data_IF_685579268912
#
_entry.id   IF_685579268912
#
_cell.length_a   1.000
_cell.length_b   1.000
_cell.length_c   1.000
_cell.angle_alpha   90.00
_cell.angle_beta   90.00
_cell.angle_gamma   90.00
#
_symmetry.space_group_name_H-M   'P 1'
#
loop_
_entity.id
_entity.type
_entity.pdbx_description
1 polymer ?
#
# COMPACT_ATOMS: atom_id res chain seq x y z
N UNK A 1 56.53 -18.06 22.58
CA UNK A 1 55.72 -17.09 22.90
C UNK A 1 55.02 -16.62 21.69
N UNK A 2 53.86 -17.00 21.09
CA UNK A 2 53.16 -16.69 19.99
C UNK A 2 51.45 -16.32 20.35
N UNK A 3 51.71 -15.08 20.24
CA UNK A 3 50.63 -13.95 20.28
C UNK A 3 49.36 -13.96 19.24
N UNK A 4 48.09 -14.68 19.36
CA UNK A 4 47.05 -15.01 18.58
C UNK A 4 46.58 -13.28 18.23
N UNK A 5 46.80 -12.93 17.53
CA UNK A 5 45.71 -11.62 17.24
C UNK A 5 44.68 -12.40 16.66
N UNK A 6 43.19 -11.76 17.69
CA UNK A 6 42.10 -12.12 16.59
C UNK A 6 41.68 -10.56 16.04
N UNK A 7 41.38 -11.28 14.59
CA UNK A 7 40.77 -9.90 13.93
C UNK A 7 39.72 -10.22 14.29
N UNK A 8 38.77 -8.77 15.03
CA UNK A 8 37.26 -9.09 15.15
C UNK A 8 36.36 -8.49 13.72
N UNK A 9 35.26 -9.40 12.76
CA UNK A 9 34.67 -8.86 12.22
C UNK A 9 33.53 -8.04 12.10
N UNK A 10 33.73 -6.96 12.03
CA UNK A 10 32.63 -5.93 12.14
C UNK A 10 32.00 -5.81 10.92
N UNK A 11 30.25 -6.45 11.52
CA UNK A 11 29.62 -6.10 10.53
C UNK A 11 29.02 -4.78 10.25
N UNK A 12 28.80 -4.10 8.94
CA UNK A 12 27.62 -2.83 8.74
C UNK A 12 26.59 -3.05 8.80
N UNK A 13 25.67 -2.72 9.28
CA UNK A 13 23.97 -2.52 9.15
C UNK A 13 23.83 -2.08 8.03
N UNK A 14 23.18 -2.46 7.21
CA UNK A 14 22.34 -1.93 5.86
C UNK A 14 21.18 -1.62 6.40
N UNK A 15 20.88 -0.56 6.13
CA UNK A 15 18.86 0.31 6.83
C UNK A 15 18.54 -0.29 5.73
N UNK A 16 17.56 -1.44 5.65
CA UNK A 16 16.97 -1.75 4.53
C UNK A 16 15.85 -0.70 4.90
N UNK A 17 15.43 -0.02 3.75
CA UNK A 17 14.24 0.51 3.47
C UNK A 17 13.01 -0.41 3.35
N UNK A 18 12.01 -0.32 4.45
CA UNK A 18 10.98 -0.78 4.31
C UNK A 18 9.43 0.28 3.87
N UNK A 19 9.78 0.29 2.71
CA UNK A 19 8.78 0.35 1.61
C UNK A 19 8.30 -0.82 1.01
N UNK A 20 7.10 -0.65 1.23
CA UNK A 20 5.74 -1.70 0.76
C UNK A 20 5.88 -1.65 -0.37
N UNK A 21 6.35 -2.80 -1.28
CA UNK A 21 6.70 -2.89 -2.55
C UNK A 21 5.72 -3.50 -3.45
N UNK A 22 4.40 -3.89 -2.64
CA UNK A 22 3.55 -4.22 -2.91
C UNK A 22 2.21 -2.92 -3.23
N UNK A 23 1.22 -3.22 -4.34
CA UNK A 23 0.35 -2.47 -4.28
C UNK A 23 -0.69 -2.77 -3.40
N UNK A 24 -1.89 -2.29 -2.32
CA UNK A 24 -2.41 -2.28 -1.35
C UNK A 24 -3.52 -3.49 -1.76
N UNK A 25 -3.96 -3.46 -2.79
CA UNK A 25 -5.00 -3.89 -3.66
C UNK A 25 -5.02 -4.20 -5.48
N UNK A 26 -5.39 -5.23 -5.92
CA UNK A 26 -5.22 -5.54 -7.21
C UNK A 26 -6.87 -5.95 -7.81
N UNK A 27 -7.15 -5.31 -8.66
CA UNK A 27 -7.96 -4.78 -9.54
C UNK A 27 -8.32 -5.83 -10.75
N UNK A 28 -9.62 -6.60 -11.09
CA UNK A 28 -10.07 -7.08 -12.10
C UNK A 28 -10.11 -6.26 -13.64
N UNK A 29 -9.94 -6.94 -14.78
CA UNK A 29 -10.40 -6.00 -15.63
C UNK A 29 -11.29 -5.48 -15.70
N UNK A 30 -12.77 -5.96 -15.55
CA UNK A 30 -14.10 -5.87 -15.46
C UNK A 30 -14.15 -4.69 -14.62
N UNK A 31 -13.74 -4.83 -13.09
CA UNK A 31 -13.62 -3.65 -12.36
C UNK A 31 -13.28 -2.62 -13.10
N UNK A 32 -12.23 -2.33 -13.59
CA UNK A 32 -11.54 -1.00 -14.00
C UNK A 32 -12.53 -0.62 -14.85
N UNK A 33 -13.58 -1.28 -16.24
CA UNK A 33 -14.26 -0.62 -17.15
C UNK A 33 -15.06 -0.46 -16.38
N UNK A 34 -15.68 -1.22 -15.14
CA UNK A 34 -17.07 -0.50 -14.44
C UNK A 34 -16.38 0.81 -13.60
N UNK A 35 -15.25 1.19 -13.31
CA UNK A 35 -15.12 2.25 -12.66
C UNK A 35 -14.66 3.44 -13.96
N UNK A 36 -14.24 3.14 -15.07
CA UNK A 36 -14.18 4.39 -15.65
C UNK A 36 -16.03 4.51 -16.37
N UNK A 37 -16.57 3.72 -16.37
CA UNK A 37 -17.85 4.23 -16.71
C UNK A 37 -18.15 5.51 -15.72
N UNK A 38 -17.78 4.63 -14.46
CA UNK A 38 -18.54 5.30 -13.45
C UNK A 38 -18.29 6.62 -13.46
N UNK A 39 -17.23 7.08 -13.56
CA UNK A 39 -16.46 8.60 -13.21
C UNK A 39 -16.71 9.50 -14.74
N UNK A 40 -17.15 8.43 -16.05
CA UNK A 40 -17.22 9.25 -17.25
C UNK A 40 -18.56 10.20 -17.01
N UNK A 41 -19.26 9.82 -16.28
CA UNK A 41 -20.51 10.75 -15.54
C UNK A 41 -20.34 11.81 -14.85
N UNK A 42 -19.54 11.78 -13.92
CA UNK A 42 -18.87 12.79 -13.22
C UNK A 42 -17.30 13.34 -13.50
N UNK A 43 -17.10 14.17 -14.22
CA UNK A 43 -15.53 15.67 -14.30
C UNK A 43 -14.79 15.75 -13.22
N UNK A 44 -16.20 15.84 -12.18
CA UNK A 44 -15.41 16.55 -10.78
C UNK A 44 -14.64 15.66 -10.17
N UNK A 45 -14.74 14.15 -10.41
CA UNK A 45 -14.14 12.88 -9.30
C UNK A 45 -12.70 12.20 -10.10
N UNK A 46 -11.30 12.80 -9.75
CA UNK A 46 -10.29 11.96 -9.80
C UNK A 46 -9.94 10.89 -9.30
N UNK A 47 -11.05 10.35 -8.98
CA UNK A 47 -11.48 8.43 -8.91
C UNK A 47 -12.12 8.05 -7.61
N UNK A 48 -11.70 6.86 -7.04
CA UNK A 48 -12.34 6.30 -6.10
C UNK A 48 -11.52 6.07 -4.98
N UNK A 49 -11.89 6.37 -3.74
CA UNK A 49 -11.64 6.06 -2.42
C UNK A 49 -11.94 4.53 -1.71
N UNK A 50 -11.11 3.58 -1.21
CA UNK A 50 -11.28 2.68 -1.13
C UNK A 50 -11.15 2.86 0.95
N UNK A 51 -12.46 2.72 1.56
CA UNK A 51 -12.23 3.10 3.10
C UNK A 51 -12.17 1.08 3.68
N UNK A 52 -11.03 0.99 4.25
CA UNK A 52 -11.36 -0.56 5.23
C UNK A 52 -11.49 -0.21 6.21
N UNK A 53 -12.48 -1.01 7.13
CA UNK A 53 -12.85 -1.07 8.07
C UNK A 53 -12.96 -2.47 8.75
N UNK A 54 -12.04 -2.68 10.10
CA UNK A 54 -12.32 -4.22 10.97
C UNK A 54 -13.86 -4.61 10.92
N UNK A 55 -14.16 -5.77 10.69
CA UNK A 55 -15.83 -6.49 10.91
C UNK A 55 -15.59 -7.35 11.88
N UNK A 56 -15.81 -7.60 13.48
CA UNK A 56 -15.73 -9.01 14.22
C UNK A 56 -13.89 -9.29 14.12
N UNK A 57 -13.81 -10.98 14.46
CA UNK A 57 -12.21 -11.61 14.72
C UNK A 57 -11.75 -11.47 13.39
N UNK A 58 -12.13 -11.79 12.34
CA UNK A 58 -11.33 -11.88 11.12
C UNK A 58 -11.76 -11.12 9.58
N UNK A 59 -13.22 -10.33 9.85
CA UNK A 59 -14.05 -9.44 9.20
C UNK A 59 -13.17 -7.95 8.16
N UNK A 60 -13.44 -7.74 7.19
CA UNK A 60 -12.85 -6.72 6.64
C UNK A 60 -14.10 -6.09 6.46
N UNK A 61 -14.64 -4.66 6.19
CA UNK A 61 -15.84 -4.19 5.99
C UNK A 61 -15.20 -2.71 5.02
N UNK A 62 -15.52 -2.49 3.12
CA UNK A 62 -14.83 -2.20 2.44
C UNK A 62 -15.96 -1.09 1.99
N UNK A 63 -15.52 0.08 1.84
CA UNK A 63 -16.47 1.22 1.37
C UNK A 63 -16.04 1.97 0.13
N UNK A 64 -16.69 1.89 -0.93
CA UNK A 64 -16.42 3.13 -2.10
C UNK A 64 -16.94 4.49 -2.18
N UNK A 65 -16.12 5.64 -2.28
CA UNK A 65 -16.48 6.85 -2.28
C UNK A 65 -15.86 7.06 -3.13
N UNK A 66 -16.29 8.47 -3.95
CA UNK A 66 -15.67 9.38 -5.00
C UNK A 66 -14.60 10.14 -4.37
N UNK A 67 -13.73 10.58 -4.91
CA UNK A 67 -12.41 11.22 -4.66
C UNK A 67 -12.16 11.82 -5.42
N UNK A 68 -12.63 13.58 -5.02
CA UNK A 68 -12.29 14.76 -6.05
C UNK A 68 -10.66 15.03 -6.15
N UNK A 69 -9.80 14.75 -4.85
CA UNK A 69 -8.78 15.10 -4.58
C UNK A 69 -7.49 13.51 -4.30
N UNK A 70 -6.57 13.97 -4.50
CA UNK A 70 -5.45 12.41 -4.46
C UNK A 70 -5.43 12.68 -2.87
N UNK A 71 -5.46 12.00 -2.14
CA UNK A 71 -5.31 12.00 -0.42
C UNK A 71 -3.83 11.37 -0.60
N UNK A 72 -3.11 11.82 0.89
CA UNK A 72 -2.40 10.84 0.98
C UNK A 72 -2.87 10.00 2.11
N UNK A 73 -2.12 8.61 1.42
CA UNK A 73 -2.63 7.36 2.25
C UNK A 73 -1.73 7.41 3.54
N UNK A 74 -2.48 6.98 4.83
CA UNK A 74 -1.56 6.84 5.89
C UNK A 74 -1.37 5.41 5.50
N UNK A 75 -0.83 4.90 5.47
CA UNK A 75 -0.47 3.02 5.76
C UNK A 75 0.15 2.93 7.13
#
# INVERSE_FOLDING_TARGET
>A
MATKVVATATVRAVKKRLLPTRAALTLTPSAVIRIKSLLQDREECIGLRIGVRQRGCNGLSYTLDYAKNKGKHSS
#
